data_IF_102397178907
#
_entry.id   IF_102397178907
#
_cell.length_a   1.000
_cell.length_b   1.000
_cell.length_c   1.000
_cell.angle_alpha   90.00
_cell.angle_beta   90.00
_cell.angle_gamma   90.00
#
_symmetry.space_group_name_H-M   'P 1'
#
loop_
_entity.id
_entity.type
_entity.pdbx_description
1 polymer ?
#
# COMPACT_ATOMS: atom_id res chain seq x y z
N UNK A 1 -35.03 3.24 9.80
CA UNK A 1 -35.17 4.64 10.01
C UNK A 1 -35.28 5.18 8.45
N UNK A 2 -35.92 6.32 8.33
CA UNK A 2 -36.22 6.75 6.71
C UNK A 2 -34.76 7.53 6.28
N UNK A 3 -34.75 7.53 5.85
CA UNK A 3 -33.87 8.43 4.76
C UNK A 3 -33.88 9.11 3.76
N UNK A 4 -34.43 10.20 4.00
CA UNK A 4 -34.40 11.47 3.09
C UNK A 4 -33.95 12.67 3.08
N UNK A 5 -32.71 13.17 2.98
CA UNK A 5 -32.26 14.58 2.46
C UNK A 5 -31.55 14.35 1.62
N UNK A 6 -32.07 15.42 -0.26
CA UNK A 6 -31.80 15.74 -1.23
C UNK A 6 -30.81 16.63 -0.92
N UNK A 7 -29.15 16.38 -0.69
CA UNK A 7 -28.62 17.50 -1.06
C UNK A 7 -27.45 16.92 -2.32
N UNK A 8 -27.73 18.01 -3.67
CA UNK A 8 -27.05 17.95 -4.81
C UNK A 8 -25.59 18.67 -4.02
N UNK A 9 -24.48 17.73 -4.08
CA UNK A 9 -23.12 18.27 -3.76
C UNK A 9 -22.66 17.89 -4.47
N UNK A 10 -21.62 18.89 -5.67
CA UNK A 10 -21.12 19.22 -6.97
C UNK A 10 -20.28 17.83 -5.73
N UNK A 11 -19.86 16.54 -6.31
CA UNK A 11 -18.54 15.61 -6.38
C UNK A 11 -16.86 16.76 -6.69
N UNK A 12 -15.95 16.68 -6.41
CA UNK A 12 -15.07 16.68 -7.15
C UNK A 12 -14.66 14.93 -7.83
N UNK A 13 -14.07 14.91 -8.83
CA UNK A 13 -13.84 13.67 -9.29
C UNK A 13 -12.60 13.26 -7.95
N UNK A 14 -12.82 11.30 -8.10
CA UNK A 14 -11.35 11.02 -7.32
C UNK A 14 -10.24 11.41 -7.80
N UNK A 15 -9.59 11.98 -6.66
CA UNK A 15 -8.46 12.58 -7.32
C UNK A 15 -7.14 11.64 -7.61
N UNK A 16 -7.38 11.26 -8.87
CA UNK A 16 -6.40 10.14 -9.79
C UNK A 16 -5.66 10.58 -10.24
N UNK A 17 -5.07 12.12 -9.73
CA UNK A 17 -4.36 13.13 -10.39
C UNK A 17 -2.59 12.23 -9.12
N UNK A 18 -2.05 11.81 -9.34
CA UNK A 18 -0.93 11.70 -9.46
C UNK A 18 -0.78 12.39 -10.39
N UNK A 19 0.45 13.67 -10.64
CA UNK A 19 0.37 14.05 -11.84
C UNK A 19 0.81 13.25 -12.84
N UNK A 20 -0.42 13.24 -14.01
CA UNK A 20 0.08 13.01 -15.09
C UNK A 20 1.11 13.82 -15.95
N UNK A 21 2.55 12.77 -15.21
CA UNK A 21 3.39 13.48 -16.41
C UNK A 21 3.67 12.56 -17.40
N UNK A 22 3.27 13.28 -18.25
CA UNK A 22 2.80 13.01 -19.99
C UNK A 22 2.90 13.65 -21.04
N UNK A 23 3.77 14.87 -20.68
CA UNK A 23 4.03 15.47 -21.64
C UNK A 23 5.95 14.82 -21.84
N UNK A 24 5.64 13.74 -22.61
CA UNK A 24 7.12 13.29 -23.23
C UNK A 24 7.58 14.65 -23.88
N UNK A 25 9.11 15.25 -23.07
CA UNK A 25 10.21 16.24 -23.59
C UNK A 25 10.43 15.28 -24.54
N UNK A 26 10.46 15.35 -26.09
CA UNK A 26 10.72 14.80 -27.01
C UNK A 26 12.25 15.00 -27.38
N UNK A 27 13.15 16.48 -27.05
CA UNK A 27 13.98 16.44 -26.54
C UNK A 27 15.30 15.91 -25.27
N UNK A 28 14.85 15.28 -24.41
CA UNK A 28 15.46 14.71 -23.75
C UNK A 28 15.60 13.37 -23.95
N UNK A 29 15.77 12.71 -24.69
CA UNK A 29 15.70 11.07 -25.16
C UNK A 29 17.42 10.42 -24.58
N UNK A 30 17.17 10.64 -23.13
CA UNK A 30 17.94 9.33 -22.67
C UNK A 30 17.82 7.95 -23.14
N UNK A 31 18.53 7.28 -23.74
CA UNK A 31 18.25 6.05 -24.35
C UNK A 31 17.48 5.36 -23.20
N UNK A 32 16.22 5.14 -23.41
CA UNK A 32 14.54 4.67 -22.64
C UNK A 32 15.59 3.15 -22.37
N UNK A 33 16.43 2.31 -22.53
CA UNK A 33 16.65 0.88 -21.92
C UNK A 33 18.41 1.21 -21.23
N UNK A 34 18.71 2.00 -20.91
CA UNK A 34 19.88 1.52 -19.75
C UNK A 34 19.91 3.36 -18.99
N UNK A 35 20.08 2.94 -17.97
CA UNK A 35 20.72 4.08 -16.61
C UNK A 35 22.06 4.34 -16.94
N UNK A 36 22.41 5.50 -17.21
CA UNK A 36 24.13 5.87 -17.21
C UNK A 36 24.55 6.00 -16.16
N UNK A 37 25.10 5.17 -15.69
CA UNK A 37 26.47 5.23 -14.44
C UNK A 37 27.47 5.97 -15.13
N UNK A 38 28.10 6.52 -14.16
CA UNK A 38 29.38 7.40 -14.34
C UNK A 38 30.41 6.86 -14.84
N UNK A 39 30.30 5.43 -15.03
CA UNK A 39 31.30 4.35 -15.75
C UNK A 39 30.70 2.98 -16.51
N UNK A 40 29.85 3.52 -16.98
CA UNK A 40 28.72 2.96 -18.13
C UNK A 40 26.93 2.86 -18.17
N UNK A 41 26.06 2.31 -19.30
CA UNK A 41 24.86 2.01 -18.92
C UNK A 41 24.21 0.75 -18.95
N UNK A 42 23.70 0.96 -17.81
CA UNK A 42 22.79 -0.71 -17.13
C UNK A 42 22.00 -0.86 -18.45
N UNK A 43 21.85 -1.85 -19.06
CA UNK A 43 20.87 -1.71 -20.02
C UNK A 43 20.36 -3.26 -19.22
N UNK A 44 19.37 -2.99 -19.01
CA UNK A 44 17.97 -3.77 -18.37
C UNK A 44 17.61 -5.27 -19.59
N UNK A 45 18.08 -5.23 -20.66
CA UNK A 45 17.65 -5.71 -22.10
C UNK A 45 17.63 -7.32 -21.39
N UNK A 46 18.65 -7.87 -21.02
CA UNK A 46 19.04 -9.12 -20.38
C UNK A 46 17.74 -9.70 -19.05
N UNK A 47 16.82 -10.70 -19.30
CA UNK A 47 16.41 -11.67 -17.97
C UNK A 47 17.05 -11.72 -17.06
N UNK A 48 18.46 -11.30 -17.34
CA UNK A 48 19.72 -12.07 -16.18
C UNK A 48 18.92 -11.59 -14.73
N UNK A 49 19.18 -12.00 -13.78
CA UNK A 49 18.77 -11.76 -12.29
C UNK A 49 19.95 -10.55 -11.49
N UNK A 50 19.49 -9.24 -11.34
CA UNK A 50 20.75 -8.35 -11.23
C UNK A 50 20.94 -9.21 -9.75
N UNK A 51 22.47 -8.88 -9.09
CA UNK A 51 22.53 -9.06 -8.16
C UNK A 51 22.23 -7.43 -7.45
N UNK A 52 22.34 -8.43 -5.64
CA UNK A 52 21.72 -7.20 -4.60
C UNK A 52 22.48 -6.05 -5.05
N UNK A 53 23.76 -5.59 -4.53
CA UNK A 53 25.07 -4.78 -4.88
C UNK A 53 24.27 -3.87 -6.39
N UNK A 54 24.38 -4.91 -6.86
CA UNK A 54 24.01 -3.76 -8.92
C UNK A 54 22.72 -3.13 -8.63
N UNK A 55 21.37 -3.49 -8.34
CA UNK A 55 20.69 -3.11 -7.70
C UNK A 55 20.70 -1.91 -6.78
N UNK A 56 21.26 -2.22 -6.04
CA UNK A 56 21.64 -0.95 -4.91
C UNK A 56 22.12 0.57 -5.62
N UNK A 57 23.40 0.13 -6.74
CA UNK A 57 23.93 1.08 -7.11
C UNK A 57 22.98 2.13 -8.71
N UNK A 58 22.26 0.89 -9.03
CA UNK A 58 20.99 1.54 -9.86
C UNK A 58 20.45 2.61 -8.94
N UNK A 59 19.92 1.78 -8.13
CA UNK A 59 18.70 3.15 -7.15
C UNK A 59 19.81 4.16 -6.39
N UNK A 60 20.91 4.00 -6.41
CA UNK A 60 21.33 5.75 -5.68
C UNK A 60 21.85 6.19 -6.92
N UNK A 61 22.51 5.49 -7.65
CA UNK A 61 21.98 6.83 -9.11
C UNK A 61 20.65 7.25 -9.24
N UNK A 62 19.57 6.73 -9.25
CA UNK A 62 18.71 7.37 -9.77
C UNK A 62 18.22 8.26 -8.32
N UNK A 63 18.60 8.24 -7.40
CA UNK A 63 18.33 9.17 -6.08
C UNK A 63 18.96 10.31 -6.00
N UNK A 64 20.47 10.16 -6.84
CA UNK A 64 21.33 11.50 -6.90
C UNK A 64 20.19 12.64 -8.03
N UNK A 65 19.42 12.37 -9.13
CA UNK A 65 18.83 12.96 -9.60
C UNK A 65 17.15 12.66 -9.87
N UNK A 66 16.60 12.66 -8.64
CA UNK A 66 15.48 12.10 -8.85
C UNK A 66 14.02 12.62 -9.54
N UNK A 67 14.50 13.65 -9.39
CA UNK A 67 13.03 14.28 -9.91
C UNK A 67 13.16 14.20 -11.90
N UNK A 68 14.72 14.70 -12.14
CA UNK A 68 14.94 14.16 -14.01
C UNK A 68 14.12 12.37 -14.49
N UNK A 69 15.10 11.95 -13.30
CA UNK A 69 14.72 10.18 -13.95
C UNK A 69 13.40 10.37 -13.50
N UNK A 70 12.60 10.40 -12.37
CA UNK A 70 11.35 9.70 -12.39
C UNK A 70 9.85 10.52 -13.27
N UNK A 71 10.41 11.93 -13.86
CA UNK A 71 9.84 12.24 -14.89
C UNK A 71 9.78 11.72 -16.39
N UNK A 72 11.20 11.50 -16.56
CA UNK A 72 11.62 10.64 -17.94
C UNK A 72 11.48 9.29 -18.18
N UNK A 73 11.34 8.59 -17.06
CA UNK A 73 12.19 7.00 -17.13
C UNK A 73 11.24 6.48 -15.90
N UNK A 74 10.11 6.59 -15.84
CA UNK A 74 9.08 6.36 -15.19
C UNK A 74 8.29 4.73 -15.58
N UNK A 75 8.75 4.42 -16.83
CA UNK A 75 8.33 2.90 -16.63
C UNK A 75 9.50 2.00 -16.42
N UNK A 76 10.90 2.59 -16.65
CA UNK A 76 11.83 1.77 -15.95
C UNK A 76 12.04 2.33 -14.70
N UNK A 77 11.67 3.09 -13.68
CA UNK A 77 11.54 2.50 -12.46
C UNK A 77 10.53 1.97 -11.61
N UNK A 78 8.85 1.93 -12.49
CA UNK A 78 8.28 0.46 -12.33
C UNK A 78 8.70 -0.55 -12.67
N UNK A 79 9.49 -0.78 -13.72
CA UNK A 79 9.97 -2.34 -13.96
C UNK A 79 11.02 -2.57 -12.55
N UNK A 80 12.05 -1.96 -12.43
CA UNK A 80 13.10 -1.93 -11.33
C UNK A 80 11.99 -2.12 -9.54
N UNK A 81 11.02 -1.37 -9.59
CA UNK A 81 10.18 -1.72 -8.20
C UNK A 81 9.49 -3.22 -8.28
N UNK A 82 8.78 -3.27 -9.20
CA UNK A 82 8.88 -4.65 -9.60
C UNK A 82 9.59 -6.01 -9.26
N UNK A 83 11.07 -5.30 -10.03
CA UNK A 83 12.13 -6.18 -9.60
C UNK A 83 12.62 -6.73 -8.14
N UNK A 84 12.21 -5.83 -7.31
CA UNK A 84 12.51 -5.56 -5.58
C UNK A 84 13.69 -4.41 -5.80
N UNK A 85 13.37 -3.66 -4.55
CA UNK A 85 13.95 -2.40 -4.18
C UNK A 85 14.74 -3.27 -2.79
N UNK A 86 16.09 -3.01 -2.66
CA UNK A 86 16.85 -3.52 -2.04
C UNK A 86 16.93 -2.74 -0.45
N UNK A 87 16.60 -3.90 0.32
CA UNK A 87 16.39 -3.43 1.82
C UNK A 87 17.04 -2.22 2.32
N UNK A 88 18.51 -2.11 1.78
CA UNK A 88 19.50 -1.15 2.20
C UNK A 88 18.88 0.25 2.11
N UNK A 89 18.62 0.66 1.02
CA UNK A 89 17.70 1.80 -0.12
C UNK A 89 16.65 1.69 0.15
N UNK A 90 15.83 0.79 0.55
CA UNK A 90 14.45 1.03 0.42
C UNK A 90 13.57 2.38 0.97
N UNK A 91 13.66 2.35 1.76
CA UNK A 91 12.89 3.51 2.89
C UNK A 91 13.25 4.95 1.88
N UNK A 92 14.42 4.95 1.66
CA UNK A 92 14.95 6.04 0.86
C UNK A 92 13.92 6.36 -0.23
N UNK A 93 13.95 5.55 -1.46
CA UNK A 93 13.15 5.34 -2.10
C UNK A 93 11.82 5.17 -2.17
N UNK A 94 11.07 4.77 -0.97
CA UNK A 94 9.96 4.79 -0.57
C UNK A 94 9.54 6.16 -0.78
N UNK A 95 10.18 7.07 0.26
CA UNK A 95 9.76 8.64 0.35
C UNK A 95 9.95 9.63 -1.08
N UNK A 96 10.79 9.00 -1.84
CA UNK A 96 10.83 9.86 -2.80
C UNK A 96 9.72 9.56 -3.60
N UNK A 97 9.22 8.20 -3.86
CA UNK A 97 7.87 7.46 -4.76
C UNK A 97 6.27 8.58 -4.50
N UNK A 98 6.81 8.27 -2.47
CA UNK A 98 5.26 9.08 -2.57
C UNK A 98 5.61 10.61 -1.89
N UNK A 99 6.45 11.31 -2.46
CA UNK A 99 6.76 12.52 -2.56
C UNK A 99 6.46 13.43 -1.41
N UNK A 100 6.97 13.01 -0.24
CA UNK A 100 6.62 13.16 1.57
C UNK A 100 7.33 15.05 1.99
N UNK A 101 6.44 15.44 2.50
CA UNK A 101 6.87 16.79 3.00
C UNK A 101 8.20 16.43 4.36
N UNK A 102 8.98 17.28 3.30
CA UNK A 102 10.56 17.23 4.08
C UNK A 102 10.26 18.23 5.39
N UNK A 103 9.71 19.25 5.07
CA UNK A 103 9.67 20.18 6.32
C UNK A 103 9.06 19.50 7.59
N UNK A 104 8.40 18.78 7.48
CA UNK A 104 7.85 18.11 8.98
C UNK A 104 8.46 17.24 9.46
N UNK A 105 8.67 17.62 11.04
CA UNK A 105 9.79 17.43 11.69
C UNK A 105 9.19 16.38 13.20
N UNK A 106 8.49 15.41 13.16
CA UNK A 106 8.46 13.96 14.34
C UNK A 106 9.01 14.68 15.67
N UNK A 107 9.71 15.07 15.88
CA UNK A 107 10.56 16.13 17.36
C UNK A 107 9.45 17.08 17.55
N UNK A 108 8.85 17.95 16.56
CA UNK A 108 8.00 18.93 17.20
C UNK A 108 6.97 18.22 18.22
N UNK A 109 6.08 17.44 17.73
CA UNK A 109 5.30 16.79 18.14
C UNK A 109 5.60 15.57 19.35
N UNK A 110 6.50 15.23 19.94
CA UNK A 110 7.43 14.44 20.83
C UNK A 110 6.74 14.86 22.56
N UNK A 111 7.01 16.23 22.31
CA UNK A 111 6.83 17.14 23.83
C UNK A 111 5.26 17.25 24.12
N UNK A 112 4.40 17.15 22.90
CA UNK A 112 2.99 17.93 22.78
C UNK A 112 2.42 16.70 23.21
N UNK A 113 0.93 17.32 24.12
CA UNK A 113 0.12 16.77 24.66
C UNK A 113 -1.11 16.42 23.70
N UNK A 114 -1.48 15.14 23.24
CA UNK A 114 -2.47 14.28 22.02
C UNK A 114 -3.45 14.08 23.03
N UNK A 115 -4.66 14.21 22.26
CA UNK A 115 -5.84 13.71 23.09
C UNK A 115 -5.94 12.65 23.53
N UNK A 116 -6.55 12.55 24.88
CA UNK A 116 -6.61 11.49 25.39
C UNK A 116 -7.09 10.26 24.95
N UNK A 117 -8.20 10.49 24.45
CA UNK A 117 -8.87 9.03 23.63
C UNK A 117 -7.72 8.47 22.99
N UNK A 118 -6.91 9.00 21.90
CA UNK A 118 -6.27 8.56 20.73
C UNK A 118 -4.85 8.18 21.50
N UNK A 119 -4.59 8.90 22.89
CA UNK A 119 -3.22 8.28 23.62
C UNK A 119 -3.48 7.32 23.86
N UNK A 120 -4.71 6.78 24.79
CA UNK A 120 -4.90 5.81 24.85
C UNK A 120 -5.56 4.50 24.15
N UNK A 121 -5.98 4.79 23.26
CA UNK A 121 -6.77 3.89 22.37
C UNK A 121 -5.14 3.21 21.31
N UNK A 122 -4.13 4.26 20.87
CA UNK A 122 -2.83 4.02 20.53
C UNK A 122 -2.25 2.78 21.80
N UNK A 123 -2.39 3.46 23.11
CA UNK A 123 -0.84 2.47 23.99
C UNK A 123 -2.08 1.40 23.92
N UNK A 124 -2.75 0.84 23.88
CA UNK A 124 -3.43 -0.24 23.60
C UNK A 124 -3.16 -1.13 22.63
N UNK A 125 -2.66 -0.30 21.28
CA UNK A 125 -2.30 -0.89 20.11
C UNK A 125 -0.87 -1.28 20.31
N UNK A 126 0.05 -1.46 20.74
CA UNK A 126 1.48 -1.42 20.80
C UNK A 126 1.73 -2.17 20.64
N UNK A 127 1.57 -3.22 21.85
CA UNK A 127 1.82 -4.32 22.36
C UNK A 127 1.28 -5.58 20.79
N UNK A 128 0.27 -5.75 20.18
CA UNK A 128 -0.28 -6.34 18.84
C UNK A 128 0.34 -6.15 17.69
N UNK A 129 1.37 -4.81 17.65
CA UNK A 129 1.98 -5.17 16.47
C UNK A 129 3.12 -5.80 16.35
N UNK A 130 3.42 -6.54 15.34
CA UNK A 130 4.34 -7.15 15.20
C UNK A 130 5.50 -8.26 16.50
N UNK A 131 4.88 -8.28 17.47
CA UNK A 131 4.76 -9.02 19.06
C UNK A 131 6.22 -9.62 18.80
N UNK A 132 6.56 -10.48 17.71
CA UNK A 132 7.89 -11.47 18.07
C UNK A 132 8.69 -10.46 17.68
N UNK A 133 8.61 -9.49 16.92
CA UNK A 133 9.83 -8.56 15.90
C UNK A 133 10.42 -7.68 17.00
N UNK A 134 12.01 -7.99 16.86
CA UNK A 134 12.87 -7.90 17.56
C UNK A 134 12.63 -6.39 18.16
N UNK A 135 12.43 -5.19 17.15
CA UNK A 135 12.10 -4.23 17.48
C UNK A 135 10.92 -3.42 18.37
N UNK A 136 9.68 -4.78 18.38
CA UNK A 136 8.69 -4.23 19.55
C UNK A 136 8.65 -5.62 20.34
N UNK A 137 9.47 -6.17 20.37
CA UNK A 137 9.11 -7.36 21.33
C UNK A 137 9.40 -6.78 22.88
N UNK A 138 8.64 -7.09 23.77
CA UNK A 138 8.72 -6.87 25.08
C UNK A 138 10.24 -7.94 25.76
N UNK A 139 10.27 -8.92 25.08
CA UNK A 139 11.17 -9.80 25.55
C UNK A 139 12.81 -9.01 24.96
N UNK A 140 12.63 -8.07 23.86
CA UNK A 140 13.82 -7.36 23.45
C UNK A 140 14.65 -6.39 23.89
N UNK A 141 15.98 -6.24 23.94
CA UNK A 141 16.46 -4.44 24.72
C UNK A 141 15.61 -3.71 23.66
N UNK A 142 15.43 -3.33 22.86
CA UNK A 142 14.73 -2.59 21.60
C UNK A 142 13.59 -2.48 21.65
N UNK A 143 12.82 -3.44 22.29
CA UNK A 143 11.28 -3.34 21.96
C UNK A 143 10.80 -2.22 22.88
N UNK A 144 11.12 -1.28 24.03
CA UNK A 144 10.45 -0.40 24.89
C UNK A 144 10.32 0.70 23.58
N UNK A 145 12.06 0.76 22.87
CA UNK A 145 12.21 2.18 22.28
C UNK A 145 11.11 1.87 21.31
N UNK A 146 11.24 1.15 20.54
CA UNK A 146 10.59 0.87 19.05
C UNK A 146 8.93 1.02 19.73
N UNK A 147 8.51 0.58 20.90
CA UNK A 147 7.02 0.84 20.63
C UNK A 147 7.07 1.98 21.43
N UNK A 148 7.80 3.42 21.97
CA UNK A 148 7.77 4.56 22.08
C UNK A 148 7.82 5.28 21.00
N UNK A 149 8.60 4.76 19.86
CA UNK A 149 8.55 5.23 18.37
C UNK A 149 7.55 5.39 17.77
N UNK A 150 6.77 4.32 17.63
CA UNK A 150 5.60 3.88 16.74
C UNK A 150 4.64 4.63 17.86
N UNK A 151 4.39 4.56 19.23
CA UNK A 151 3.57 5.81 20.05
C UNK A 151 4.03 7.51 19.90
N UNK A 152 5.06 7.76 19.30
CA UNK A 152 5.65 8.54 18.99
C UNK A 152 5.02 9.30 17.45
N UNK A 153 5.24 8.46 16.65
CA UNK A 153 4.32 8.28 15.52
C UNK A 153 2.90 8.78 15.23
N UNK A 154 2.27 7.97 16.07
CA UNK A 154 0.21 7.53 15.62
C UNK A 154 0.01 8.87 16.44
N UNK A 155 0.58 9.11 17.68
CA UNK A 155 0.38 10.21 18.45
C UNK A 155 0.71 11.79 17.39
N UNK A 156 1.69 11.78 17.11
CA UNK A 156 1.87 13.15 15.99
C UNK A 156 1.10 12.86 14.98
N UNK A 157 0.57 11.97 13.94
CA UNK A 157 -0.39 12.47 13.09
C UNK A 157 -1.66 12.58 14.25
N UNK A 158 -1.91 12.14 15.25
CA UNK A 158 -3.38 12.65 15.74
C UNK A 158 -3.34 13.87 16.09
N UNK A 159 -2.13 14.26 16.77
CA UNK A 159 -2.22 15.93 17.03
C UNK A 159 -2.08 16.54 15.70
N UNK A 160 -1.03 16.17 14.16
CA UNK A 160 -1.31 17.10 13.13
C UNK A 160 -3.03 17.26 12.49
N UNK A 161 -3.14 15.95 12.58
CA UNK A 161 -4.93 16.16 12.18
C UNK A 161 -5.80 15.31 12.84
N UNK A 162 -6.25 16.37 13.48
CA UNK A 162 -7.04 16.11 14.99
C UNK A 162 -9.14 15.57 14.80
N UNK A 163 -9.00 16.10 13.14
CA UNK A 163 -10.41 15.71 12.73
C UNK A 163 -10.39 14.37 12.04
N UNK A 164 -9.07 13.76 11.79
CA UNK A 164 -9.22 12.24 11.48
C UNK A 164 -8.61 11.55 12.84
N UNK A 165 -8.05 11.84 13.63
CA UNK A 165 -7.94 10.77 14.53
C UNK A 165 -7.08 9.68 14.13
N UNK A 166 -7.07 8.70 15.54
CA UNK A 166 -6.66 7.31 14.97
C UNK A 166 -7.79 6.20 15.06
N UNK A 167 -6.91 5.64 13.84
CA UNK A 167 -7.92 4.29 13.31
C UNK A 167 -6.27 3.02 13.35
N UNK A 168 -7.50 2.04 14.32
CA UNK A 168 -6.31 0.81 14.61
C UNK A 168 -5.77 0.18 13.41
N UNK A 169 -5.98 0.26 12.04
CA UNK A 169 -5.79 -0.17 10.99
C UNK A 169 -4.30 0.66 10.27
N UNK A 170 -4.14 1.55 11.25
CA UNK A 170 -2.89 2.75 10.90
C UNK A 170 -1.77 2.19 11.70
N UNK A 171 -1.81 1.59 12.80
CA UNK A 171 -0.68 0.97 13.62
C UNK A 171 0.24 0.11 13.26
N UNK A 172 -0.03 -1.02 12.30
CA UNK A 172 0.46 -1.94 11.24
C UNK A 172 1.36 -1.33 10.70
N UNK A 173 0.85 -0.20 9.78
CA UNK A 173 1.54 0.36 8.67
C UNK A 173 2.77 1.26 9.11
N UNK A 174 2.25 2.09 10.48
CA UNK A 174 3.15 2.53 11.10
C UNK A 174 4.44 1.89 11.59
N UNK A 175 3.79 0.62 11.97
CA UNK A 175 5.14 -0.19 12.68
C UNK A 175 5.81 -0.49 11.41
N UNK A 176 5.46 -1.56 10.96
CA UNK A 176 6.30 -1.77 8.99
C UNK A 176 7.26 -0.73 8.69
N UNK A 177 7.00 0.59 8.87
CA UNK A 177 7.61 1.87 8.22
C UNK A 177 8.95 1.88 8.98
N UNK A 178 8.70 1.74 10.33
CA UNK A 178 9.99 1.86 11.66
C UNK A 178 10.67 1.01 11.68
N UNK A 179 10.50 -0.49 10.96
CA UNK A 179 11.23 -1.75 11.06
C UNK A 179 11.99 -1.03 9.70
N UNK A 180 11.90 -0.30 8.46
CA UNK A 180 12.57 -0.36 7.33
C UNK A 180 13.22 1.03 7.22
N UNK A 181 12.62 2.70 8.40
CA UNK A 181 13.74 3.55 7.96
C UNK A 181 13.82 4.28 9.86
N UNK A 182 14.26 5.15 10.04
CA UNK A 182 14.21 6.12 11.33
C UNK A 182 12.82 6.59 11.29
N UNK A 183 12.25 7.09 12.59
CA UNK A 183 11.40 7.50 13.03
C UNK A 183 10.62 8.53 12.40
N UNK A 184 11.74 9.39 12.29
CA UNK A 184 11.35 10.36 11.68
C UNK A 184 10.70 10.74 9.91
N UNK A 185 11.53 9.78 8.97
CA UNK A 185 11.56 9.26 7.52
C UNK A 185 9.99 8.56 7.70
N UNK A 186 9.96 7.35 8.70
CA UNK A 186 8.66 6.52 9.00
C UNK A 186 7.61 7.44 9.13
N UNK A 187 8.06 8.71 9.57
CA UNK A 187 6.50 9.63 10.16
C UNK A 187 5.98 10.38 8.78
N UNK A 188 7.29 10.81 8.13
CA UNK A 188 6.89 11.59 6.80
C UNK A 188 6.37 11.24 6.33
N UNK A 189 6.88 9.48 5.47
CA UNK A 189 6.28 8.78 4.94
C UNK A 189 4.73 7.52 5.15
N UNK A 190 4.97 7.97 6.73
CA UNK A 190 3.22 7.32 7.36
C UNK A 190 1.77 8.36 6.97
N UNK A 191 2.82 9.75 6.85
CA UNK A 191 1.61 11.00 6.69
C UNK A 191 1.59 11.12 5.50
N UNK A 192 2.41 10.93 3.91
CA UNK A 192 1.95 10.61 2.75
C UNK A 192 1.24 9.58 2.51
N UNK A 193 1.43 8.15 3.17
CA UNK A 193 0.24 7.42 3.17
C UNK A 193 -0.94 7.63 3.77
N UNK A 194 -1.03 8.26 4.12
CA UNK A 194 -2.52 8.38 5.03
C UNK A 194 -3.30 9.79 4.30
N UNK A 195 -2.27 10.40 3.49
CA UNK A 195 -2.96 11.87 2.61
C UNK A 195 -2.87 11.23 1.10
N UNK A 196 -2.51 10.21 0.62
CA UNK A 196 -2.45 9.75 -0.82
C UNK A 196 -2.88 8.51 -0.80
N UNK A 197 -1.76 7.51 -0.63
CA UNK A 197 -2.74 6.14 -0.73
C UNK A 197 -4.18 5.56 0.05
N UNK A 198 -4.18 5.84 1.28
CA UNK A 198 -4.87 5.86 2.33
C UNK A 198 -6.23 6.56 2.55
N UNK A 199 -6.13 7.91 1.84
CA UNK A 199 -6.32 8.45 1.80
C UNK A 199 -8.19 8.79 2.40
N UNK A 200 -8.75 9.52 3.14
CA UNK A 200 -9.95 8.60 3.61
C UNK A 200 -11.10 7.76 3.77
N UNK A 201 -9.99 6.46 4.20
CA UNK A 201 -9.83 5.37 4.83
C UNK A 201 -10.53 5.26 5.95
N UNK A 202 -9.91 5.95 6.55
CA UNK A 202 -9.63 5.86 7.93
C UNK A 202 -11.27 6.92 8.86
N UNK A 203 -11.98 6.91 7.76
CA UNK A 203 -13.61 8.01 8.08
C UNK A 203 -14.53 6.74 9.30
N UNK A 204 -15.14 7.57 10.17
CA UNK A 204 -16.45 7.06 11.16
C UNK A 204 -17.44 5.87 10.13
N UNK A 205 -17.76 6.50 8.68
CA UNK A 205 -18.39 5.81 8.31
C UNK A 205 -17.85 4.25 7.06
N UNK A 206 -16.60 4.57 7.25
CA UNK A 206 -15.83 4.06 5.68
C UNK A 206 -16.60 4.31 4.60
N UNK A 207 -16.66 5.46 4.13
CA UNK A 207 -17.69 5.67 3.09
C UNK A 207 -16.29 5.10 1.63
N UNK A 208 -15.12 5.72 1.71
CA UNK A 208 -14.26 4.94 0.91
C UNK A 208 -14.41 4.06 0.34
N UNK A 209 -14.09 3.00 1.51
CA UNK A 209 -14.03 1.22 1.67
C UNK A 209 -15.37 1.03 0.94
N UNK A 210 -16.49 1.56 1.63
CA UNK A 210 -17.39 1.01 0.74
C UNK A 210 -17.38 1.53 -0.68
N UNK A 211 -17.53 2.44 -1.02
CA UNK A 211 -17.23 2.44 -2.60
C UNK A 211 -16.47 1.98 -3.21
N UNK A 212 -15.50 0.98 -2.83
CA UNK A 212 -14.10 0.42 -3.01
C UNK A 212 -14.43 -0.83 -2.89
N UNK A 213 -15.53 -1.29 -1.80
CA UNK A 213 -16.17 -2.51 -1.94
C UNK A 213 -17.29 -2.79 -3.23
N UNK A 214 -17.89 -1.94 -3.87
CA UNK A 214 -18.54 -2.20 -5.06
C UNK A 214 -17.68 -2.39 -6.07
N UNK A 215 -16.38 -1.47 -6.20
CA UNK A 215 -15.48 -1.69 -6.73
C UNK A 215 -15.03 -3.04 -7.39
N UNK A 216 -14.47 -3.45 -6.46
CA UNK A 216 -13.68 -5.05 -6.16
C UNK A 216 -15.05 -5.76 -6.74
N UNK A 217 -16.30 -5.69 -6.41
CA UNK A 217 -17.54 -7.00 -6.50
C UNK A 217 -17.54 -6.31 -8.30
N UNK A 218 -17.70 -5.64 -8.91
CA UNK A 218 -17.49 -5.30 -10.27
C UNK A 218 -16.58 -5.68 -10.91
N UNK A 219 -15.15 -5.37 -9.97
CA UNK A 219 -14.17 -6.06 -10.81
C UNK A 219 -14.01 -7.83 -10.47
N UNK A 220 -14.75 -8.09 -9.83
CA UNK A 220 -15.12 -9.48 -10.05
C UNK A 220 -15.81 -9.99 -10.51
N UNK A 221 -16.79 -9.91 -11.16
CA UNK A 221 -17.85 -9.65 -12.32
C UNK A 221 -16.68 -10.22 -13.31
N UNK A 222 -15.82 -8.78 -13.56
CA UNK A 222 -15.11 -8.60 -14.77
C UNK A 222 -14.16 -9.97 -15.10
N UNK A 223 -13.17 -9.83 -13.97
CA UNK A 223 -11.94 -11.52 -14.07
C UNK A 223 -12.18 -12.34 -13.38
N UNK A 224 -12.99 -12.58 -12.76
CA UNK A 224 -13.00 -13.69 -11.79
C UNK A 224 -14.81 -13.83 -11.98
N UNK A 225 -15.35 -14.21 -13.28
CA UNK A 225 -16.91 -13.99 -13.30
C UNK A 225 -17.26 -15.46 -12.22
N UNK A 226 -16.87 -16.68 -12.45
CA UNK A 226 -17.32 -17.84 -11.74
C UNK A 226 -16.99 -17.74 -10.38
N UNK A 227 -16.26 -16.47 -9.93
CA UNK A 227 -16.31 -16.56 -8.08
C UNK A 227 -17.07 -15.96 -8.01
N UNK A 228 -17.11 -14.56 -8.52
CA UNK A 228 -18.60 -13.68 -8.78
C UNK A 228 -19.72 -14.55 -8.25
N UNK A 229 -20.62 -14.87 -9.62
CA UNK A 229 -21.47 -15.90 -9.15
C UNK A 229 -21.49 -17.00 -7.82
N UNK A 230 -20.32 -17.51 -7.41
CA UNK A 230 -20.79 -18.02 -6.34
C UNK A 230 -20.54 -17.14 -4.65
N UNK A 231 -19.79 -16.02 -4.97
CA UNK A 231 -20.14 -14.87 -3.72
C UNK A 231 -21.60 -14.27 -4.10
N UNK A 232 -22.23 -14.28 -4.85
CA UNK A 232 -23.81 -13.34 -5.35
C UNK A 232 -24.66 -14.71 -4.94
N UNK A 233 -24.24 -15.62 -5.09
CA UNK A 233 -25.31 -16.94 -4.48
C UNK A 233 -25.37 -17.09 -3.42
N UNK A 234 -23.95 -16.61 -2.63
CA UNK A 234 -24.25 -16.76 -1.04
C UNK A 234 -23.94 -15.75 -0.25
N UNK A 235 -24.63 -14.70 -0.90
CA UNK A 235 -24.38 -13.33 -0.11
C UNK A 235 -23.13 -12.71 0.16
N UNK A 236 -21.56 -13.18 -0.10
CA UNK A 236 -20.49 -12.96 0.39
C UNK A 236 -20.05 -11.83 -0.21
N UNK A 237 -20.59 -10.57 0.17
CA UNK A 237 -20.01 -8.85 0.13
C UNK A 237 -18.96 -8.75 0.10
N UNK A 238 -17.88 -7.66 -0.47
CA UNK A 238 -16.61 -7.71 -0.02
C UNK A 238 -16.34 -7.20 1.39
N UNK A 239 -17.06 -6.47 2.18
CA UNK A 239 -16.92 -5.85 2.91
C UNK A 239 -16.67 -6.82 4.08
N UNK A 240 -16.78 -8.56 4.28
CA UNK A 240 -16.75 -9.60 4.90
C UNK A 240 -15.45 -9.91 4.61
N UNK A 241 -14.35 -9.39 3.82
CA UNK A 241 -12.74 -10.29 3.85
C UNK A 241 -12.56 -8.88 3.70
N UNK A 242 -12.59 -7.38 2.73
CA UNK A 242 -11.51 -6.67 2.43
C UNK A 242 -11.10 -5.48 3.20
N UNK A 243 -11.88 -5.18 4.41
CA UNK A 243 -12.30 -4.10 5.18
C UNK A 243 -10.12 -4.55 5.79
N UNK A 244 -9.78 -5.27 6.59
CA UNK A 244 -8.47 -5.12 6.70
C UNK A 244 -7.47 -5.13 5.74
N UNK A 245 -7.44 -5.82 4.61
CA UNK A 245 -6.73 -5.90 3.72
C UNK A 245 -6.51 -4.33 2.73
N UNK A 246 -7.73 -3.51 3.00
CA UNK A 246 -7.50 -2.07 2.28
C UNK A 246 -7.22 -1.11 3.32
N UNK A 247 -7.63 -1.67 4.71
CA UNK A 247 -7.61 -0.50 5.36
C UNK A 247 -6.05 -0.43 5.92
N UNK A 248 -5.14 -1.75 6.33
CA UNK A 248 -3.97 -2.21 7.02
C UNK A 248 -3.17 -2.25 5.59
N UNK A 249 -3.59 -1.93 4.42
CA UNK A 249 -2.21 -2.04 3.19
C UNK A 249 -1.83 -3.26 3.22
N UNK A 250 -2.32 -4.69 3.48
CA UNK A 250 -2.28 -5.71 3.30
C UNK A 250 -1.20 -6.38 4.97
N UNK A 251 -0.51 -5.23 5.44
CA UNK A 251 0.60 -5.34 6.25
C UNK A 251 -0.19 -6.37 7.59
N UNK A 252 -0.94 -6.84 7.72
CA UNK A 252 -1.62 -7.30 8.58
C UNK A 252 -1.81 -8.84 7.97
N UNK A 253 -2.16 -9.31 6.49
CA UNK A 253 -2.66 -10.00 5.62
C UNK A 253 -1.74 -10.75 5.84
N UNK A 254 0.02 -10.70 5.08
CA UNK A 254 0.89 -11.39 4.44
C UNK A 254 1.93 -11.16 5.52
N UNK A 255 3.16 -12.10 5.47
CA UNK A 255 4.19 -11.83 6.27
C UNK A 255 5.06 -10.67 5.87
N UNK A 256 6.03 -9.82 6.32
CA UNK A 256 6.41 -8.48 6.57
C UNK A 256 7.44 -8.60 4.65
N UNK A 257 8.26 -9.78 4.61
CA UNK A 257 8.81 -9.69 3.29
C UNK A 257 8.03 -9.49 2.06
N UNK A 258 6.73 -10.32 2.26
CA UNK A 258 5.95 -10.27 1.06
C UNK A 258 5.60 -8.50 1.22
N UNK A 259 4.63 -8.24 1.98
CA UNK A 259 4.39 -6.14 2.35
C UNK A 259 5.33 -5.54 1.60
N UNK A 260 6.69 -6.00 2.10
CA UNK A 260 8.17 -4.37 1.17
C UNK A 260 7.69 -4.90 -0.11
N UNK A 261 7.70 -6.10 -0.24
CA UNK A 261 7.27 -6.24 -2.03
C UNK A 261 6.22 -5.50 -2.84
N UNK A 262 5.06 -5.82 -2.10
CA UNK A 262 3.63 -5.02 -2.35
C UNK A 262 3.76 -3.73 -2.23
N UNK A 263 4.76 -3.33 -0.98
CA UNK A 263 4.89 -1.64 -1.32
C UNK A 263 5.52 -0.91 -2.21
N UNK A 264 6.70 -1.89 -2.21
CA UNK A 264 7.24 -1.51 -3.77
C UNK A 264 6.68 -0.77 -4.68
N UNK A 265 5.99 -1.57 -5.33
CA UNK A 265 4.72 -1.53 -6.22
C UNK A 265 3.72 -0.71 -6.12
N UNK A 266 2.92 -0.62 -5.15
CA UNK A 266 2.40 -0.06 -4.33
C UNK A 266 2.40 1.48 -4.42
N UNK A 267 3.90 1.63 -3.73
CA UNK A 267 3.70 3.74 -3.87
C UNK A 267 4.56 3.84 -5.09
N UNK A 268 4.71 2.79 -5.80
CA UNK A 268 4.96 3.58 -7.38
C UNK A 268 3.60 3.48 -8.61
N UNK A 269 2.98 2.61 -8.54
CA UNK A 269 1.83 2.32 -9.29
C UNK A 269 0.60 3.03 -8.86
N UNK A 270 0.60 3.09 -7.48
CA UNK A 270 -0.94 4.09 -6.63
C UNK A 270 -1.94 2.53 -6.54
N UNK A 271 -3.06 3.27 -6.28
CA UNK A 271 -3.67 2.29 -5.29
C UNK A 271 -4.35 1.55 -6.01
N UNK A 272 -4.38 1.54 -7.56
CA UNK A 272 -4.51 0.32 -8.22
C UNK A 272 -3.93 -1.16 -7.86
N UNK A 273 -2.62 -1.12 -7.23
CA UNK A 273 -2.22 -1.93 -6.92
C UNK A 273 -3.06 -3.36 -5.84
N UNK A 274 -3.58 -2.42 -4.78
CA UNK A 274 -4.79 -2.63 -3.92
C UNK A 274 -5.42 -3.72 -4.68
N UNK A 275 -6.29 -3.25 -5.56
CA UNK A 275 -7.66 -4.05 -6.20
C UNK A 275 -6.84 -5.49 -6.55
N UNK A 276 -5.80 -5.15 -7.64
CA UNK A 276 -4.88 -6.75 -8.04
C UNK A 276 -4.56 -7.48 -7.00
N UNK A 277 -4.30 -7.02 -6.18
CA UNK A 277 -3.69 -8.14 -5.08
C UNK A 277 -5.07 -8.73 -4.55
N UNK A 278 -6.07 -8.11 -4.38
CA UNK A 278 -7.36 -8.44 -3.86
C UNK A 278 -7.73 -9.62 -4.53
N UNK A 279 -7.80 -9.03 -5.92
CA UNK A 279 -8.18 -10.01 -7.22
C UNK A 279 -7.10 -11.60 -7.39
N UNK A 280 -6.19 -11.61 -7.40
CA UNK A 280 -4.99 -12.31 -6.97
C UNK A 280 -5.44 -12.95 -5.97
N UNK A 281 -5.58 -12.84 -4.23
CA UNK A 281 -5.60 -13.57 -3.21
C UNK A 281 -7.00 -14.08 -4.08
N UNK A 282 -7.95 -13.87 -4.30
CA UNK A 282 -9.63 -14.12 -4.49
C UNK A 282 -9.22 -15.41 -5.52
N UNK A 283 -8.62 -14.93 -6.61
CA UNK A 283 -8.12 -16.42 -7.76
C UNK A 283 -7.45 -17.68 -7.29
N UNK A 284 -6.50 -17.32 -6.57
CA UNK A 284 -6.06 -18.42 -5.80
C UNK A 284 -6.14 -19.35 -5.15
N UNK A 285 -7.25 -18.38 -3.70
CA UNK A 285 -8.03 -19.04 -2.81
C UNK A 285 -8.94 -19.96 -3.70
N UNK A 286 -9.74 -19.38 -4.49
CA UNK A 286 -10.96 -20.48 -5.05
C UNK A 286 -10.51 -21.05 -6.26
N UNK A 287 -8.91 -21.00 -6.78
CA UNK A 287 -8.64 -21.80 -7.79
C UNK A 287 -9.26 -23.49 -7.43
N UNK A 288 -8.84 -23.63 -6.21
CA UNK A 288 -10.25 -24.86 -6.32
C UNK A 288 -11.47 -25.07 -5.73
N UNK A 289 -12.13 -25.30 -6.03
CA UNK A 289 -13.74 -25.72 -5.61
C UNK A 289 -13.73 -26.37 -4.56
N UNK A 290 -14.71 -25.54 -4.01
CA UNK A 290 -15.94 -25.67 -2.73
C UNK A 290 -16.59 -26.79 -2.38
N UNK A 291 -16.43 -28.13 -1.70
CA UNK A 291 -17.67 -28.64 -1.82
C UNK A 291 -19.14 -28.31 -0.40
N UNK A 292 -20.26 -28.50 -1.20
CA UNK A 292 -21.25 -27.81 -0.18
C UNK A 292 -20.56 -26.12 0.27
N UNK A 293 -20.51 -25.19 -0.45
CA UNK A 293 -20.28 -23.89 -0.17
C UNK A 293 -21.63 -23.62 0.75
N UNK A 294 -21.42 -22.85 1.60
CA UNK A 294 -22.07 -21.97 2.31
C UNK A 294 -21.41 -20.23 2.21
N UNK A 295 -21.52 -19.31 2.61
CA UNK A 295 -21.33 -17.69 3.24
C UNK A 295 -19.76 -18.27 4.43
N UNK A 296 -20.21 -19.30 5.70
CA UNK A 296 -19.15 -19.65 6.35
C UNK A 296 -17.88 -20.03 5.92
N UNK A 297 -18.36 -21.34 5.14
CA UNK A 297 -17.07 -22.13 4.31
C UNK A 297 -16.01 -21.21 3.58
N UNK A 298 -16.63 -20.77 2.69
CA UNK A 298 -16.27 -19.22 1.81
C UNK A 298 -15.24 -18.35 2.74
N UNK A 299 -16.25 -17.99 3.67
CA UNK A 299 -15.16 -16.75 4.56
C UNK A 299 -14.59 -17.26 4.88
N UNK A 300 -14.05 -18.95 5.99
CA UNK A 300 -12.54 -19.24 6.45
C UNK A 300 -11.97 -19.51 5.57
N UNK A 301 -12.16 -19.71 3.80
CA UNK A 301 -10.85 -20.05 3.38
C UNK A 301 -10.16 -19.02 3.08
N UNK A 302 -10.75 -17.49 3.10
CA UNK A 302 -9.91 -16.60 3.14
C UNK A 302 -8.63 -16.21 4.22
N UNK A 303 -8.89 -16.93 5.45
CA UNK A 303 -7.93 -17.51 6.23
C UNK A 303 -6.95 -18.04 5.79
N UNK A 304 -7.17 -19.01 4.58
CA UNK A 304 -5.77 -19.25 4.11
C UNK A 304 -5.21 -19.50 3.22
N UNK A 305 -4.19 -18.37 3.30
CA UNK A 305 -3.49 -17.89 1.74
C UNK A 305 -2.61 -18.56 1.28
N UNK A 306 -2.98 -19.09 -0.02
CA UNK A 306 -1.82 -20.34 -0.20
C UNK A 306 -0.44 -20.03 0.11
N UNK A 307 0.58 -20.76 0.35
CA UNK A 307 1.83 -20.91 0.99
C UNK A 307 2.61 -20.04 -0.47
N UNK A 308 2.42 -20.19 -1.74
CA UNK A 308 3.47 -19.64 -2.77
C UNK A 308 3.31 -18.40 -2.86
N UNK A 309 1.84 -17.68 -2.46
CA UNK A 309 1.77 -16.48 -2.48
C UNK A 309 2.30 -15.52 -1.19
N UNK A 310 3.09 -16.74 -0.45
CA UNK A 310 3.87 -15.95 0.15
C UNK A 310 5.39 -15.70 0.13
N UNK A 311 5.61 -15.89 -1.23
CA UNK A 311 6.66 -15.46 -2.00
C UNK A 311 6.50 -14.05 -2.20
N UNK A 312 6.80 -12.98 -1.92
CA UNK A 312 6.91 -11.94 -2.68
C UNK A 312 6.91 -11.36 -4.02
N UNK A 313 7.38 -12.36 -4.82
CA UNK A 313 7.57 -12.26 -6.20
C UNK A 313 7.03 -12.99 -7.07
N UNK A 314 6.70 -14.00 -6.46
CA UNK A 314 5.91 -15.13 -7.00
C UNK A 314 4.31 -13.83 -7.16
N UNK A 315 3.81 -13.11 -5.80
CA UNK A 315 2.83 -12.79 -5.98
C UNK A 315 2.73 -11.45 -6.84
N UNK A 316 4.21 -10.60 -7.30
CA UNK A 316 4.18 -9.65 -8.15
C UNK A 316 4.30 -10.01 -9.28
N UNK A 317 4.07 -11.33 -9.80
CA UNK A 317 4.32 -11.64 -10.63
C UNK A 317 2.94 -11.89 -10.99
N UNK A 318 1.92 -12.57 -10.45
CA UNK A 318 0.38 -12.66 -10.67
C UNK A 318 -0.20 -11.16 -10.74
N UNK A 319 0.44 -10.08 -9.67
CA UNK A 319 -0.11 -9.11 -9.44
C UNK A 319 0.02 -8.25 -10.79
N UNK A 320 1.08 -8.94 -11.55
CA UNK A 320 1.57 -7.87 -13.04
C UNK A 320 0.43 -8.39 -14.25
N UNK A 321 0.32 -9.92 -14.15
CA UNK A 321 -0.31 -10.24 -15.15
C UNK A 321 -2.04 -10.20 -15.04
N UNK A 322 -2.80 -8.86 -14.17
CA UNK A 322 -4.29 -8.40 -14.27
C UNK A 322 -3.51 -7.16 -14.60
N UNK A 323 -4.36 -7.07 -15.63
CA UNK A 323 -4.80 -5.46 -16.49
C UNK A 323 -6.44 -5.24 -16.05
N UNK A 324 -6.34 -3.88 -14.88
CA UNK A 324 -7.10 -3.10 -14.66
C UNK A 324 -6.95 -1.81 -15.20
N UNK A 325 -7.61 -1.75 -16.36
CA UNK A 325 -7.98 -0.18 -17.35
C UNK A 325 -8.38 0.70 -16.32
N UNK A 326 -8.09 1.64 -16.65
CA UNK A 326 -8.36 2.84 -15.58
C UNK A 326 -10.13 3.43 -16.52
N UNK A 327 -10.38 3.04 -17.27
CA UNK A 327 -12.36 2.71 -17.85
C UNK A 327 -12.65 2.00 -16.89
N UNK A 328 -12.01 0.87 -16.31
CA UNK A 328 -12.30 0.27 -15.49
C UNK A 328 -13.58 0.93 -14.38
N UNK A 329 -12.29 1.52 -13.51
CA UNK A 329 -12.03 1.92 -12.29
C UNK A 329 -13.07 3.18 -12.69
N UNK A 330 -12.60 3.64 -13.49
CA UNK A 330 -13.98 5.42 -13.59
C UNK A 330 -15.25 4.46 -14.23
N UNK A 331 -15.85 3.55 -14.84
CA UNK A 331 -17.26 3.65 -15.55
C UNK A 331 -17.93 2.74 -14.31
N UNK A 332 -17.38 2.18 -13.30
CA UNK A 332 -17.87 1.65 -12.28
C UNK A 332 -17.96 2.81 -10.68
N UNK A 333 -17.03 3.68 -11.05
CA UNK A 333 -16.97 5.01 -10.12
C UNK A 333 -18.56 5.67 -10.65
N UNK A 334 -18.96 5.86 -11.70
CA UNK A 334 -20.09 6.41 -12.42
C UNK A 334 -21.42 6.25 -12.33
N UNK A 335 -21.28 4.66 -12.63
CA UNK A 335 -22.20 3.67 -12.16
C UNK A 335 -22.80 3.42 -10.86
N UNK A 336 -22.15 3.80 -9.92
CA UNK A 336 -22.44 3.87 -8.51
C UNK A 336 -23.23 5.02 -8.10
#
# INVERSE_FOLDING_TARGET
MVWRNDVKYSYQPINTNLPLYNQHDKNKQFPFKSVVISKGAISLKNNKLLTTEKKEKIWITLLEDWDDYHMNNYDFIKTLCRRGIPTTIRGKVWLHLIKVNDKINLHTFESMVGNSKYVSEISKDLNRQYPSHEMFSDTSPYGRQGQRNLFNILKGYTIMFPDRGYCQAQAPIAALLLIQMPPEDAFKLFIGICDGIAKDYYSDNLERLQKEGKILKSLLNIHLPKIYTLFEKYEVEPELYMVEWFLCLYSRTFPINVVLRLWDVLFCEGHKIIFKTALVLIKHIFMKKISNPDTVTILQRFKKIPEYLLDGDYLISEISKISIEHYELIQVHYNM
#
